data_IF_294385666120
#
_entry.id   IF_294385666120
#
_cell.length_a   1.000
_cell.length_b   1.000
_cell.length_c   1.000
_cell.angle_alpha   90.00
_cell.angle_beta   90.00
_cell.angle_gamma   90.00
#
_symmetry.space_group_name_H-M   'P 1'
#
loop_
_entity.id
_entity.type
_entity.pdbx_description
1 polymer ?
#
# COMPACT_ATOMS: atom_id res chain seq x y z
N UNK A 1 7.55 -3.73 -30.86
CA UNK A 1 7.67 -2.92 -30.33
C UNK A 1 7.57 -3.43 -28.53
N UNK A 2 8.49 -2.69 -27.88
CA UNK A 2 8.82 -2.81 -26.27
C UNK A 2 7.71 -2.66 -25.39
N UNK A 3 6.98 -3.63 -24.72
CA UNK A 3 6.51 -3.25 -23.78
C UNK A 3 6.64 -2.75 -22.57
N UNK A 4 6.53 -1.48 -22.30
CA UNK A 4 6.98 -0.80 -21.31
C UNK A 4 5.86 -1.63 -19.92
N UNK A 5 7.05 -2.19 -18.91
CA UNK A 5 5.99 -1.97 -17.63
C UNK A 5 6.69 -0.91 -16.58
N UNK A 6 6.13 -0.60 -16.05
CA UNK A 6 6.28 1.05 -15.25
C UNK A 6 6.81 -0.18 -13.89
N UNK A 7 6.20 -1.36 -13.77
CA UNK A 7 6.16 -1.82 -12.26
C UNK A 7 7.33 -3.33 -12.60
N UNK A 8 8.46 -2.88 -12.43
CA UNK A 8 9.20 -3.69 -13.16
C UNK A 8 10.26 -3.68 -11.54
N UNK A 9 10.75 -3.18 -10.83
CA UNK A 9 11.47 -3.28 -9.74
C UNK A 9 10.90 -4.17 -8.19
N UNK A 10 11.82 -4.97 -7.69
CA UNK A 10 11.57 -5.36 -6.74
C UNK A 10 11.97 -4.60 -5.32
N UNK A 11 10.58 -4.32 -4.71
CA UNK A 11 10.60 -3.76 -3.87
C UNK A 11 11.74 -3.66 -2.48
N UNK A 12 12.31 -2.72 -1.98
CA UNK A 12 13.51 -2.85 -1.43
C UNK A 12 12.89 -3.50 -0.09
N UNK A 13 13.48 -4.26 0.72
CA UNK A 13 13.31 -4.78 2.24
C UNK A 13 13.14 -3.71 3.43
N UNK A 14 12.43 -4.17 4.33
CA UNK A 14 12.09 -3.22 5.37
C UNK A 14 12.90 -3.07 6.58
N UNK A 15 13.43 -2.08 6.21
CA UNK A 15 14.80 -1.63 7.22
C UNK A 15 14.49 -1.59 8.85
N UNK A 16 13.35 -0.64 8.83
CA UNK A 16 12.58 0.28 10.11
C UNK A 16 11.19 0.27 10.14
N UNK A 17 10.48 -0.33 10.62
CA UNK A 17 9.00 -0.56 10.80
C UNK A 17 8.77 0.86 10.69
N UNK A 18 9.51 1.75 12.03
CA UNK A 18 9.16 3.03 12.48
C UNK A 18 8.77 4.12 11.62
N UNK A 19 10.10 3.92 10.34
CA UNK A 19 10.61 4.65 9.41
C UNK A 19 9.44 4.36 8.27
N UNK A 20 9.32 3.30 8.07
CA UNK A 20 7.90 2.88 7.20
C UNK A 20 6.98 3.68 7.51
N UNK A 21 6.37 3.40 8.86
CA UNK A 21 5.64 4.45 9.33
C UNK A 21 5.22 5.28 9.00
N UNK A 22 6.56 6.28 9.38
CA UNK A 22 6.70 8.17 9.13
C UNK A 22 6.16 7.83 7.69
N UNK A 23 6.97 7.58 6.74
CA UNK A 23 6.63 7.39 5.04
C UNK A 23 5.28 7.71 4.62
N UNK A 24 4.55 6.38 5.28
CA UNK A 24 3.37 6.07 5.15
C UNK A 24 2.73 7.21 5.40
N UNK A 25 2.69 7.63 6.81
CA UNK A 25 1.68 8.67 7.09
C UNK A 25 1.91 9.58 6.56
N UNK A 26 3.03 10.60 5.84
CA UNK A 26 3.30 11.73 5.54
C UNK A 26 2.60 11.39 3.76
N UNK A 27 2.75 10.43 3.36
CA UNK A 27 2.22 10.09 1.72
C UNK A 27 0.52 10.16 2.13
N UNK A 28 0.10 9.48 2.81
CA UNK A 28 -1.36 9.83 3.47
C UNK A 28 -1.62 11.09 3.77
N UNK A 29 -0.79 12.01 4.39
CA UNK A 29 -1.29 13.32 4.55
C UNK A 29 -1.23 13.66 3.14
N UNK A 30 0.01 14.42 2.36
CA UNK A 30 -0.21 14.13 0.80
C UNK A 30 -1.35 14.20 0.12
N UNK A 31 -1.87 13.05 0.19
CA UNK A 31 -3.18 12.76 -0.72
C UNK A 31 -4.36 13.46 -0.07
N UNK A 32 -4.32 14.02 1.19
CA UNK A 32 -5.52 14.31 1.98
C UNK A 32 -5.50 16.08 1.58
N UNK A 33 -4.43 16.29 1.81
CA UNK A 33 -3.91 17.64 1.96
C UNK A 33 -4.46 18.84 0.65
N UNK A 34 -4.09 17.63 -0.70
CA UNK A 34 -4.58 18.09 -1.79
C UNK A 34 -6.00 18.82 -2.22
N UNK A 35 -6.60 18.00 -1.60
CA UNK A 35 -7.85 17.80 -1.72
C UNK A 35 -8.77 17.94 -0.60
N UNK A 36 -8.97 18.91 0.48
CA UNK A 36 -9.84 19.42 1.55
C UNK A 36 -10.91 19.44 1.32
N UNK A 37 -11.84 18.66 1.97
CA UNK A 37 -13.28 18.10 1.99
C UNK A 37 -13.48 17.90 3.44
N UNK A 38 -14.97 17.80 3.50
CA UNK A 38 -15.35 17.40 4.78
C UNK A 38 -15.43 15.87 4.88
N UNK A 39 -15.67 15.34 4.09
CA UNK A 39 -15.66 13.39 3.37
C UNK A 39 -14.18 13.06 3.97
N UNK A 40 -13.12 14.06 3.33
CA UNK A 40 -11.32 13.82 2.99
C UNK A 40 -10.92 13.55 5.00
N UNK A 41 -11.33 14.85 5.92
CA UNK A 41 -11.35 15.08 7.06
C UNK A 41 -11.50 13.70 8.27
N UNK A 42 -12.88 13.03 7.33
CA UNK A 42 -12.78 11.60 8.15
C UNK A 42 -12.02 10.58 7.69
N UNK A 43 -12.17 10.19 5.99
CA UNK A 43 -11.21 9.60 5.52
C UNK A 43 -9.88 9.74 5.68
N UNK A 44 -9.11 10.59 6.06
CA UNK A 44 -7.61 11.12 6.57
C UNK A 44 -7.24 10.10 8.31
N UNK A 45 -8.09 10.55 9.05
CA UNK A 45 -8.40 9.96 10.09
C UNK A 45 -8.43 8.33 9.99
N UNK A 46 -8.89 7.81 9.72
CA UNK A 46 -9.62 6.48 9.03
C UNK A 46 -8.45 5.74 8.34
N UNK A 47 -7.67 6.36 7.08
CA UNK A 47 -6.38 5.94 6.68
C UNK A 47 -5.21 5.90 7.68
N UNK A 48 -5.28 7.16 8.42
CA UNK A 48 -3.91 6.79 9.33
C UNK A 48 -3.88 5.36 10.34
N UNK A 49 -5.17 5.65 10.66
CA UNK A 49 -4.95 4.27 11.82
C UNK A 49 -5.34 2.87 11.34
N UNK A 50 -5.96 2.98 10.25
CA UNK A 50 -6.18 1.45 9.65
C UNK A 50 -4.82 1.25 8.62
N UNK A 51 -3.79 2.21 8.20
CA UNK A 51 -2.38 2.13 7.64
C UNK A 51 -1.52 1.91 8.39
N UNK A 52 -1.57 1.83 10.01
CA UNK A 52 -0.76 1.36 10.96
C UNK A 52 0.05 -0.10 10.79
N UNK A 53 1.47 -0.11 10.10
CA UNK A 53 2.59 -1.10 9.82
C UNK A 53 1.82 -1.77 8.08
N UNK A 54 1.61 -0.70 7.50
CA UNK A 54 1.49 -0.56 6.19
C UNK A 54 2.29 0.01 5.16
N UNK A 55 3.04 0.01 4.36
CA UNK A 55 3.35 0.81 3.75
C UNK A 55 3.51 0.96 2.68
N UNK A 56 3.52 1.98 1.75
CA UNK A 56 3.12 2.68 0.70
C UNK A 56 4.35 2.40 -0.27
N UNK A 57 3.92 1.87 -1.56
CA UNK A 57 4.16 0.80 -2.77
C UNK A 57 3.91 2.25 -3.93
N UNK A 58 5.26 2.26 -4.43
CA UNK A 58 5.37 3.64 -5.34
C UNK A 58 4.90 2.31 -6.90
N UNK A 59 4.79 3.48 -7.63
CA UNK A 59 4.24 2.93 -8.94
C UNK A 59 5.49 1.96 -9.83
N UNK A 60 6.53 2.36 -9.33
CA UNK A 60 7.73 1.58 -10.22
C UNK A 60 7.85 0.29 -9.43
N UNK A 61 7.57 0.00 -8.33
CA UNK A 61 7.39 -1.73 -7.38
C UNK A 61 6.32 -2.23 -7.91
N UNK A 62 6.71 -3.92 -7.96
CA UNK A 62 6.11 -5.20 -7.88
C UNK A 62 5.35 -5.25 -6.51
N UNK A 63 4.31 -5.67 -6.81
CA UNK A 63 3.77 -5.89 -5.59
C UNK A 63 3.79 -7.60 -5.41
N UNK A 64 4.56 -8.12 -4.56
CA UNK A 64 4.61 -9.10 -4.85
C UNK A 64 3.03 -10.52 -4.08
N UNK A 65 3.04 -11.68 -5.16
CA UNK A 65 1.84 -12.62 -4.93
C UNK A 65 1.79 -13.01 -3.08
N UNK A 66 0.62 -12.75 -2.81
CA UNK A 66 0.12 -13.09 -1.50
C UNK A 66 0.28 -12.38 -0.51
N UNK A 67 0.85 -11.16 -1.05
CA UNK A 67 0.97 -9.73 -0.62
C UNK A 67 -0.47 -9.28 0.12
N UNK A 68 -0.45 -9.03 1.64
CA UNK A 68 -2.24 -8.58 1.84
C UNK A 68 -2.28 -6.47 1.84
N UNK A 69 -2.87 -6.14 0.79
CA UNK A 69 -2.92 -4.90 0.38
C UNK A 69 -3.99 -4.29 0.90
N UNK A 70 -4.16 -3.02 0.95
CA UNK A 70 -5.05 -1.75 1.01
C UNK A 70 -5.11 -0.76 0.21
N UNK A 71 -6.11 0.23 -0.36
CA UNK A 71 -5.96 0.73 -1.14
C UNK A 71 -6.82 2.32 -1.15
N UNK A 72 -6.50 3.35 -1.01
CA UNK A 72 -7.02 4.53 -1.71
C UNK A 72 -7.42 4.69 -2.70
N UNK A 73 -9.19 5.09 -3.16
CA UNK A 73 -9.17 5.03 -4.25
C UNK A 73 -8.81 7.06 -4.51
N UNK A 74 -8.20 6.66 -5.38
CA UNK A 74 -8.04 8.34 -6.35
C UNK A 74 -8.58 8.19 -7.21
N UNK A 75 -9.88 8.19 -7.89
CA UNK A 75 -10.42 8.12 -9.01
C UNK A 75 -11.47 9.64 -8.70
N UNK A 76 -12.18 9.60 -7.13
CA UNK A 76 -12.68 10.87 -6.55
C UNK A 76 -11.85 11.48 -5.50
N UNK A 77 -11.12 12.44 -5.80
CA UNK A 77 -9.97 12.73 -5.03
C UNK A 77 -10.48 13.47 -4.00
N UNK A 78 -11.56 14.64 -3.90
CA UNK A 78 -12.09 15.33 -2.65
C UNK A 78 -13.52 14.36 -1.53
N UNK A 79 -13.15 12.50 -2.02
CA UNK A 79 -13.65 11.59 -1.78
C UNK A 79 -12.83 10.45 -1.71
N UNK A 80 -11.90 10.59 -1.16
CA UNK A 80 -11.18 9.65 -1.35
C UNK A 80 -10.70 8.31 -0.20
N UNK A 81 -12.09 7.02 -0.19
CA UNK A 81 -11.77 5.58 0.44
C UNK A 81 -11.27 5.22 0.70
N UNK A 82 -10.84 4.61 1.15
CA UNK A 82 -9.99 3.18 1.84
C UNK A 82 -10.27 2.23 1.96
N UNK A 83 -10.14 1.52 0.69
CA UNK A 83 -10.61 0.30 0.97
C UNK A 83 -10.21 -0.71 1.74
N UNK A 84 -11.68 -1.70 1.97
CA UNK A 84 -10.45 -3.00 2.59
C UNK A 84 -9.85 -3.74 1.84
N UNK A 85 -9.30 -4.68 2.92
CA UNK A 85 -7.65 -5.04 2.24
C UNK A 85 -8.24 -6.66 1.25
N UNK A 86 -7.48 -7.05 0.49
CA UNK A 86 -7.52 -8.09 -0.05
C UNK A 86 -5.90 -8.94 0.15
N UNK A 87 -5.25 -10.02 -0.96
CA UNK A 87 -4.10 -10.53 -1.00
C UNK A 87 -4.05 -10.44 -2.44
N UNK A 88 -3.21 -10.14 -3.05
CA UNK A 88 -3.04 -10.06 -3.81
C UNK A 88 -2.26 -11.46 -5.13
N UNK A 89 -3.00 -11.47 -5.81
CA UNK A 89 -3.16 -12.87 -6.56
C UNK A 89 -2.16 -12.57 -8.01
N UNK A 90 -1.89 -11.34 -8.25
CA UNK A 90 -1.29 -11.18 -9.83
C UNK A 90 -1.15 -9.34 -9.71
N UNK A 91 0.35 -9.17 -9.87
CA UNK A 91 0.27 -7.55 -10.01
C UNK A 91 1.00 -8.24 -12.25
N UNK A 92 0.49 -7.19 -12.85
CA UNK A 92 1.04 -7.58 -14.38
C UNK A 92 1.70 -6.26 -14.85
N UNK A 93 1.88 -5.04 -14.15
CA UNK A 93 2.51 -3.68 -14.08
C UNK A 93 1.98 -2.68 -14.07
N UNK A 94 0.43 -2.85 -14.31
CA UNK A 94 -0.19 -2.08 -14.78
C UNK A 94 -1.91 -1.95 -13.93
N UNK A 95 -1.90 -3.45 -14.15
CA UNK A 95 -3.22 -3.88 -13.03
C UNK A 95 -2.80 -4.92 -12.21
N UNK A 96 -3.78 -4.56 -10.46
CA UNK A 96 -3.22 -5.70 -9.51
C UNK A 96 -5.10 -6.62 -9.75
N UNK A 97 -4.56 -7.86 -9.32
CA UNK A 97 -5.70 -8.74 -9.04
C UNK A 97 -5.82 -8.97 -7.52
N UNK A 98 -7.05 -8.38 -6.59
CA UNK A 98 -7.03 -8.67 -5.85
C UNK A 98 -7.86 -9.72 -5.10
N UNK A 99 -7.42 -10.35 -4.52
CA UNK A 99 -8.81 -11.38 -3.93
C UNK A 99 -9.53 -10.80 -2.47
N UNK A 100 -10.59 -10.35 -2.32
CA UNK A 100 -11.17 -9.68 -0.77
C UNK A 100 -10.60 -10.50 0.21
N UNK A 101 -10.51 -9.93 1.17
CA UNK A 101 -10.38 -11.21 2.43
C UNK A 101 -11.77 -11.74 3.28
N UNK A 102 -12.65 -10.59 2.95
CA UNK A 102 -14.14 -10.64 3.45
C UNK A 102 -15.15 -11.71 2.89
N UNK A 103 -15.25 -11.97 1.62
CA UNK A 103 -16.19 -12.37 0.37
C UNK A 103 -15.32 -13.52 -0.51
N UNK A 104 -14.15 -13.25 -0.88
CA UNK A 104 -13.61 -14.02 -1.81
C UNK A 104 -13.75 -13.36 -3.02
N UNK A 105 -13.79 -12.76 -3.05
CA UNK A 105 -14.30 -11.62 -4.72
C UNK A 105 -12.75 -11.40 -5.10
N UNK A 106 -13.05 -11.32 -6.46
CA UNK A 106 -11.90 -11.09 -7.16
C UNK A 106 -12.05 -9.66 -7.85
N UNK A 107 -11.25 -8.91 -8.20
CA UNK A 107 -11.83 -7.57 -8.29
C UNK A 107 -10.22 -6.77 -9.07
N UNK A 108 -9.99 -6.91 -10.32
CA UNK A 108 -8.91 -6.01 -10.73
C UNK A 108 -8.75 -4.28 -10.61
N UNK A 109 -7.60 -3.71 -10.07
CA UNK A 109 -7.89 -1.81 -10.69
C UNK A 109 -6.12 -1.94 -11.13
N UNK A 110 -6.49 -0.54 -11.84
CA UNK A 110 -5.51 0.31 -12.40
C UNK A 110 -4.64 0.86 -11.15
N UNK A 111 -3.22 0.51 -10.68
CA UNK A 111 -2.03 0.97 -10.50
C UNK A 111 -2.12 2.88 -10.21
N UNK A 112 -2.50 3.25 -11.37
CA UNK A 112 -2.68 4.48 -11.15
C UNK A 112 -3.71 5.65 -10.72
N UNK A 113 -4.70 4.83 -10.21
CA UNK A 113 -5.96 5.40 -10.10
C UNK A 113 -6.10 5.00 -8.84
N UNK A 114 -5.07 4.12 -7.91
CA UNK A 114 -4.99 3.57 -6.65
C UNK A 114 -3.91 3.59 -6.05
N UNK A 115 -3.97 4.43 -4.50
CA UNK A 115 -2.54 4.08 -4.03
C UNK A 115 -2.37 3.10 -2.66
N UNK A 116 -1.71 2.36 -3.39
CA UNK A 116 -1.67 0.67 -2.84
C UNK A 116 -0.76 0.75 -1.66
N UNK A 117 -0.68 0.33 -0.24
CA UNK A 117 -0.50 0.06 1.04
C UNK A 117 -0.19 -1.46 1.41
N UNK A 118 0.87 -1.50 1.15
CA UNK A 118 1.35 -3.29 1.72
C UNK A 118 1.67 -3.08 2.94
N UNK A 119 0.75 -4.33 3.65
CA UNK A 119 1.15 -5.05 5.50
C UNK A 119 2.67 -5.43 4.90
N UNK A 120 3.50 -5.03 6.06
CA UNK A 120 4.51 -5.36 6.62
C UNK A 120 4.25 -6.56 7.28
N UNK A 121 4.95 -8.10 7.20
CA UNK A 121 4.42 -9.24 7.67
C UNK A 121 5.36 -8.93 9.22
N UNK A 122 5.25 -10.18 9.72
CA UNK A 122 5.72 -10.98 11.07
C UNK A 122 6.95 -10.95 10.74
N UNK A 123 7.24 -11.73 9.40
CA UNK A 123 8.84 -12.27 9.27
C UNK A 123 9.55 -10.93 8.66
N UNK A 124 8.71 -9.72 8.35
CA UNK A 124 9.72 -8.46 8.23
C UNK A 124 9.96 -8.05 9.20
N UNK A 125 9.09 -8.04 10.26
CA UNK A 125 9.15 -7.35 12.01
C UNK A 125 10.61 -8.66 12.53
N UNK A 126 10.64 -9.77 12.55
CA UNK A 126 11.06 -10.69 13.25
C UNK A 126 12.78 -10.82 12.60
N UNK A 127 13.09 -10.54 10.95
CA UNK A 127 13.86 -10.28 10.24
C UNK A 127 15.51 -9.00 11.09
N UNK A 128 14.06 -8.03 11.45
CA UNK A 128 14.68 -6.35 11.77
C UNK A 128 14.86 -6.38 12.90
N UNK A 129 14.49 -7.43 14.23
CA UNK A 129 14.59 -7.34 15.34
C UNK A 129 15.64 -8.69 15.54
N UNK A 130 15.91 -9.46 14.63
CA UNK A 130 16.90 -10.67 14.77
C UNK A 130 18.36 -9.53 14.15
N UNK A 131 18.47 -8.70 13.59
CA UNK A 131 19.42 -7.69 12.64
C UNK A 131 19.95 -7.24 14.36
N UNK A 132 19.17 -6.31 14.91
CA UNK A 132 19.18 -5.40 15.83
C UNK A 132 19.91 -6.22 17.03
N UNK A 133 19.77 -7.82 17.31
CA UNK A 133 20.36 -8.29 18.10
C UNK A 133 21.46 -8.74 17.76
N UNK A 134 22.12 -8.69 16.30
CA UNK A 134 23.56 -8.99 16.37
C UNK A 134 24.13 -7.93 15.92
N UNK A 135 23.72 -6.55 16.00
CA UNK A 135 24.40 -5.36 15.94
C UNK A 135 24.68 -5.15 17.26
N UNK A 136 24.48 -5.26 18.16
CA UNK A 136 24.88 -5.10 19.63
C UNK A 136 26.39 -5.08 20.13
#
# INVERSE_FOLDING_TARGET
MKNITFHSKILPEVQSIEEENEKTQLYIDNIYDKFPSEANINHQGYAQEKLMNFRYVPLKYIIPNGSYVRFIDLRTPYDATLFSGGFVTRDNGHSVVVRASRDERVFTFDRRKYAVFLQMTVDDQMRIQMRNMHDD
#
